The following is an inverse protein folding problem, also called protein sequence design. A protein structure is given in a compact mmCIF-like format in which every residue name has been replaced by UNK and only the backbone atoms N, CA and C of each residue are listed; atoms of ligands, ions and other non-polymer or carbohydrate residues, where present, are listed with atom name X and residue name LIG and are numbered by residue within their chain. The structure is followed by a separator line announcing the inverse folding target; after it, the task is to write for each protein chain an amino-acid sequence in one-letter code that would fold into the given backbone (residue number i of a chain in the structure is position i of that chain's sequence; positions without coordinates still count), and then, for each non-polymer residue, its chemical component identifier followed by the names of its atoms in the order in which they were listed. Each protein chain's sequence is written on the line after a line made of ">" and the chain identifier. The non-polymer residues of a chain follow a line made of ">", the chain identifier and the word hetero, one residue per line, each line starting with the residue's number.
data_IF_394575559762
#
_entry.id   IF_394575559762
#
_cell.length_a   1.000
_cell.length_b   1.000
_cell.length_c   1.000
_cell.angle_alpha   90.00
_cell.angle_beta   90.00
_cell.angle_gamma   90.00
#
_symmetry.space_group_name_H-M   'P 1'
#
loop_
_entity.id
_entity.type
_entity.pdbx_description
1 polymer ?
#
# COMPACT_ATOMS: atom_id res chain seq x y z
N UNK A 1 25.40 -1.72 7.25
CA UNK A 1 24.96 -1.51 8.63
C UNK A 1 23.81 -2.48 8.77
N UNK A 2 23.22 -3.24 9.14
CA UNK A 2 21.94 -4.23 8.95
C UNK A 2 20.86 -3.74 9.97
N UNK A 3 20.04 -3.15 9.69
CA UNK A 3 18.79 -2.41 10.01
C UNK A 3 18.53 -3.97 11.30
N UNK A 4 18.18 -3.42 12.61
CA UNK A 4 17.48 -4.75 13.62
C UNK A 4 16.07 -4.67 12.87
N UNK A 5 15.37 -5.98 12.71
CA UNK A 5 14.11 -6.01 12.13
C UNK A 5 14.14 -7.06 13.73
N UNK A 6 12.69 -6.05 14.19
CA UNK A 6 11.74 -6.72 15.23
C UNK A 6 10.76 -7.81 14.78
N UNK A 7 10.81 -8.73 14.82
CA UNK A 7 9.57 -9.69 14.09
C UNK A 7 8.65 -9.85 14.93
N UNK A 8 7.26 -9.47 14.54
CA UNK A 8 6.29 -9.66 15.25
C UNK A 8 5.54 -10.67 14.44
N UNK A 9 5.68 -11.64 14.07
CA UNK A 9 4.98 -12.46 13.24
C UNK A 9 4.40 -13.70 14.23
N UNK A 10 4.86 -13.40 15.35
CA UNK A 10 4.21 -14.72 15.99
C UNK A 10 2.54 -14.88 16.35
N UNK A 11 2.05 -12.95 16.21
CA UNK A 11 0.40 -12.52 16.56
C UNK A 11 -0.51 -12.76 15.62
N UNK A 12 0.59 -12.47 14.12
CA UNK A 12 -0.34 -12.45 13.37
C UNK A 12 -0.81 -13.98 12.42
N UNK A 13 0.14 -14.65 12.96
CA UNK A 13 0.29 -16.11 11.94
C UNK A 13 -1.52 -16.86 12.95
N UNK A 14 -1.31 -16.65 14.08
CA UNK A 14 -2.37 -17.35 15.17
C UNK A 14 -3.65 -16.66 14.40
N UNK A 15 -3.90 -15.61 13.54
CA UNK A 15 -5.03 -15.07 13.06
C UNK A 15 -5.42 -16.43 11.91
N UNK A 16 -4.65 -16.20 11.08
CA UNK A 16 -4.90 -17.48 10.08
C UNK A 16 -5.15 -18.73 10.20
N UNK A 17 -4.11 -19.61 10.89
CA UNK A 17 -4.40 -20.75 11.49
C UNK A 17 -5.95 -21.16 11.92
N UNK A 18 -6.67 -20.10 12.77
CA UNK A 18 -7.98 -19.89 13.19
C UNK A 18 -9.43 -19.90 12.07
N UNK A 19 -9.09 -19.84 11.16
CA UNK A 19 -9.84 -19.21 9.89
C UNK A 19 -10.31 -20.81 9.13
N UNK A 20 -9.38 -21.50 9.48
CA UNK A 20 -9.44 -22.83 8.12
C UNK A 20 -10.46 -24.07 9.02
N UNK A 21 -10.81 -24.19 10.14
CA UNK A 21 -10.95 -25.35 10.69
C UNK A 21 -13.08 -25.08 11.25
N UNK A 22 -13.68 -24.46 10.39
CA UNK A 22 -15.41 -24.08 11.14
C UNK A 22 -16.38 -24.44 10.58
N UNK A 23 -17.09 -25.40 10.26
CA UNK A 23 -18.03 -25.39 9.91
C UNK A 23 -19.35 -24.70 10.26
N UNK A 24 -20.07 -24.19 9.21
CA UNK A 24 -21.60 -22.90 9.45
C UNK A 24 -22.27 -22.74 10.59
N UNK A 25 -22.10 -24.02 11.34
CA UNK A 25 -23.05 -23.29 12.63
C UNK A 25 -22.26 -22.11 14.04
N UNK A 26 -20.99 -22.28 13.64
CA UNK A 26 -20.18 -21.44 14.93
C UNK A 26 -19.88 -19.92 14.09
N UNK A 27 -20.15 -19.51 12.95
CA UNK A 27 -19.84 -18.75 12.53
C UNK A 27 -20.38 -16.98 13.19
N UNK A 28 -21.28 -17.18 13.77
CA UNK A 28 -21.49 -15.65 14.22
C UNK A 28 -20.47 -15.30 15.15
N UNK A 29 -20.83 -16.13 16.57
CA UNK A 29 -19.66 -16.01 17.61
C UNK A 29 -18.54 -15.72 16.85
N UNK A 30 -17.92 -16.58 16.27
CA UNK A 30 -15.97 -16.18 15.87
C UNK A 30 -15.98 -15.45 14.62
N UNK A 31 -16.95 -15.06 14.24
CA UNK A 31 -16.89 -14.10 13.56
C UNK A 31 -16.52 -12.58 14.31
N UNK A 32 -17.50 -12.51 15.39
CA UNK A 32 -16.34 -11.11 16.56
C UNK A 32 -15.64 -11.55 17.26
N UNK A 33 -15.27 -12.79 17.56
CA UNK A 33 -13.93 -12.78 18.13
C UNK A 33 -12.68 -12.50 17.11
N UNK A 34 -12.80 -12.92 15.43
CA UNK A 34 -11.99 -12.62 14.76
C UNK A 34 -11.31 -11.26 14.49
N UNK A 35 -12.47 -10.55 14.57
CA UNK A 35 -12.73 -8.94 14.20
C UNK A 35 -12.07 -8.75 15.35
N UNK A 36 -11.76 -9.13 16.73
CA UNK A 36 -11.19 -8.46 17.54
C UNK A 36 -10.04 -8.69 17.78
N UNK A 37 -9.52 -9.92 16.78
CA UNK A 37 -7.90 -10.76 16.69
C UNK A 37 -6.75 -10.02 15.82
N UNK A 38 -7.93 -9.21 14.44
CA UNK A 38 -7.27 -8.44 13.43
C UNK A 38 -6.69 -7.03 13.81
N UNK A 39 -8.17 -6.67 14.77
CA UNK A 39 -7.96 -5.03 14.72
C UNK A 39 -6.87 -5.54 16.65
N UNK A 40 -7.19 -6.19 17.03
CA UNK A 40 -5.78 -6.19 17.77
C UNK A 40 -4.42 -6.41 17.31
N UNK A 41 -4.06 -7.40 15.96
CA UNK A 41 -2.91 -7.14 15.76
C UNK A 41 -2.71 -6.01 14.91
N UNK A 42 -3.73 -5.62 14.17
CA UNK A 42 -3.35 -3.99 13.63
C UNK A 42 -2.95 -2.93 14.59
N UNK A 43 -3.65 -3.18 15.62
CA UNK A 43 -3.52 -2.03 17.03
C UNK A 43 -1.93 -2.16 17.37
N UNK A 44 -1.52 -3.32 17.61
CA UNK A 44 -0.47 -3.88 18.02
C UNK A 44 0.32 -3.01 17.14
N UNK A 45 0.60 -3.84 15.74
CA UNK A 45 1.49 -3.13 15.13
C UNK A 45 1.55 -2.00 15.36
N UNK A 46 0.42 -1.02 15.40
CA UNK A 46 0.39 0.36 15.52
C UNK A 46 1.39 1.44 16.82
N UNK A 47 0.97 0.03 17.27
CA UNK A 47 1.81 0.88 19.18
C UNK A 47 3.41 0.55 19.31
N UNK A 48 3.57 -0.31 18.12
CA UNK A 48 5.11 -0.50 17.59
C UNK A 48 6.24 0.63 16.76
N UNK A 49 4.92 0.99 16.23
CA UNK A 49 5.55 2.09 15.20
C UNK A 49 5.80 3.67 15.43
N UNK A 50 7.22 3.36 14.69
CA UNK A 50 8.10 4.97 15.27
C UNK A 50 6.94 6.10 15.08
N UNK A 51 6.40 7.26 16.41
CA UNK A 51 5.65 7.85 15.94
C UNK A 51 6.85 8.79 16.34
N UNK A 52 6.46 10.07 15.50
CA UNK A 52 6.51 11.56 16.24
C UNK A 52 5.85 12.59 16.65
N UNK A 53 6.24 13.53 17.98
CA UNK A 53 5.19 14.05 18.96
C UNK A 53 4.92 15.31 17.62
N UNK A 54 3.70 16.01 17.01
CA UNK A 54 3.28 16.37 16.44
C UNK A 54 3.16 18.14 17.69
N UNK A 55 4.06 18.88 17.77
CA UNK A 55 3.95 20.17 18.33
C UNK A 55 2.90 21.50 17.66
N UNK A 56 2.40 21.12 17.05
CA UNK A 56 1.77 22.03 15.79
C UNK A 56 0.62 22.67 16.37
N UNK A 57 -0.18 21.64 17.22
CA UNK A 57 -1.44 22.10 18.23
C UNK A 57 -1.07 22.45 19.91
N UNK A 58 -1.49 22.97 20.58
CA UNK A 58 -1.37 23.29 22.07
C UNK A 58 -1.36 21.85 22.72
N UNK A 59 -2.29 20.82 21.76
CA UNK A 59 -2.11 19.11 23.09
C UNK A 59 -0.96 18.74 21.80
N UNK A 60 0.20 17.99 22.50
CA UNK A 60 0.82 16.50 22.06
C UNK A 60 -0.23 15.54 22.01
N UNK A 61 0.06 15.83 20.20
CA UNK A 61 -0.67 14.46 19.79
C UNK A 61 0.92 13.66 18.94
N UNK A 62 0.98 12.58 19.33
CA UNK A 62 1.68 11.63 18.53
C UNK A 62 0.91 11.01 17.32
N UNK A 63 1.83 11.42 16.19
CA UNK A 63 1.08 11.08 14.72
C UNK A 63 2.21 10.64 14.30
N UNK A 64 1.96 9.17 14.03
CA UNK A 64 2.19 7.95 13.29
C UNK A 64 3.11 8.17 12.23
N UNK A 65 4.23 8.08 11.81
CA UNK A 65 5.16 7.83 10.49
C UNK A 65 4.26 7.00 9.37
N UNK A 66 3.95 6.20 9.39
CA UNK A 66 3.10 5.92 8.59
C UNK A 66 1.12 5.70 8.69
N UNK A 67 0.90 5.83 7.75
CA UNK A 67 -0.44 6.09 7.56
C UNK A 67 -1.53 4.91 8.29
N UNK A 68 -2.23 4.85 8.88
CA UNK A 68 -3.05 3.74 9.70
C UNK A 68 -3.82 3.24 8.52
N UNK A 69 -4.25 4.18 7.66
CA UNK A 69 -5.03 3.21 6.28
C UNK A 69 -4.31 2.03 5.76
N UNK A 70 -3.43 2.70 5.54
CA UNK A 70 -2.09 1.81 4.48
C UNK A 70 -1.84 0.56 5.23
N UNK A 71 -1.48 0.62 6.66
CA UNK A 71 -1.17 -0.67 7.72
C UNK A 71 -1.90 -1.58 7.54
N UNK A 72 -3.51 -0.96 7.90
CA UNK A 72 -4.62 -1.40 8.14
C UNK A 72 -4.51 -2.61 6.90
N UNK A 73 -5.18 -1.68 5.73
CA UNK A 73 -5.46 -2.84 4.49
C UNK A 73 -4.76 -3.46 3.98
N UNK A 74 -2.72 -2.99 4.13
CA UNK A 74 -1.70 -4.00 3.99
C UNK A 74 -1.65 -5.64 4.91
N UNK A 75 -2.30 -5.13 5.93
CA UNK A 75 -2.57 -6.53 7.31
C UNK A 75 -3.86 -7.36 6.75
N UNK A 76 -5.28 -6.25 6.28
CA UNK A 76 -6.27 -6.75 6.09
C UNK A 76 -6.02 -8.26 4.46
N UNK A 77 -5.57 -7.17 3.79
CA UNK A 77 -4.83 -7.80 2.39
C UNK A 77 -4.35 -9.57 2.60
N UNK A 78 -3.03 -9.07 3.46
CA UNK A 78 -2.47 -10.51 3.45
C UNK A 78 -2.64 -11.53 4.30
N UNK A 79 -3.93 -11.59 4.74
CA UNK A 79 -5.13 -12.84 5.17
C UNK A 79 -5.79 -13.14 4.12
N UNK A 80 -6.69 -12.07 3.42
CA UNK A 80 -7.67 -12.56 2.54
C UNK A 80 -6.90 -12.92 1.36
N UNK A 81 -5.74 -12.32 0.84
CA UNK A 81 -4.98 -13.08 -0.20
C UNK A 81 -3.90 -14.21 -0.19
N UNK A 82 -3.80 -14.74 1.29
CA UNK A 82 -3.06 -15.66 1.95
C UNK A 82 -3.42 -17.30 0.74
N UNK A 83 -2.54 -17.77 0.74
CA UNK A 83 -2.66 -19.51 0.15
C UNK A 83 -2.91 -20.17 1.10
N UNK A 84 -3.99 -20.88 1.58
CA UNK A 84 -4.10 -21.18 2.78
C UNK A 84 -3.79 -23.07 2.42
N UNK A 85 -3.19 -23.28 1.22
CA UNK A 85 -2.65 -24.37 0.44
C UNK A 85 -1.22 -24.57 0.65
N UNK A 86 -0.39 -23.54 0.88
CA UNK A 86 0.93 -23.20 1.25
C UNK A 86 0.84 -23.58 2.70
N UNK A 87 1.19 -24.81 3.15
CA UNK A 87 1.71 -24.67 4.81
C UNK A 87 2.92 -24.73 5.81
N UNK A 88 2.95 -24.36 6.80
CA UNK A 88 4.18 -24.04 7.31
C UNK A 88 4.74 -22.58 7.01
N UNK A 89 3.66 -21.80 6.76
CA UNK A 89 3.86 -19.76 6.46
C UNK A 89 2.71 -19.50 6.52
N UNK A 90 2.75 -18.69 6.74
CA UNK A 90 1.32 -17.65 7.21
C UNK A 90 1.81 -15.93 7.28
N UNK A 91 0.64 -15.04 7.33
CA UNK A 91 1.18 -13.78 7.35
C UNK A 91 2.38 -13.14 8.82
N UNK A 92 3.35 -12.43 7.90
CA UNK A 92 4.34 -12.03 8.76
C UNK A 92 4.36 -10.55 8.67
N UNK A 93 4.24 -9.46 9.45
CA UNK A 93 4.38 -8.09 9.83
C UNK A 93 5.92 -7.96 10.41
N UNK A 94 6.96 -7.32 9.47
CA UNK A 94 8.49 -6.99 10.08
C UNK A 94 8.26 -5.16 9.73
N UNK A 95 8.49 -5.08 11.13
CA UNK A 95 8.75 -3.31 11.50
C UNK A 95 10.58 -3.61 11.35
N UNK A 96 10.73 -2.49 10.97
CA UNK A 96 12.36 -1.88 10.19
C UNK A 96 11.77 -0.27 10.84
N UNK A 97 13.07 0.03 11.01
CA UNK A 97 13.18 1.51 11.30
C UNK A 97 12.73 2.54 10.13
N UNK A 98 13.08 2.24 8.90
CA UNK A 98 12.46 2.78 7.88
C UNK A 98 11.43 2.26 6.69
N UNK A 99 10.56 1.36 7.16
CA UNK A 99 10.01 0.83 6.33
C UNK A 99 9.04 -0.59 7.69
N UNK A 100 7.63 -0.50 7.10
CA UNK A 100 7.27 -2.13 7.24
C UNK A 100 6.85 -2.85 6.18
N UNK A 101 6.87 -4.01 6.74
CA UNK A 101 6.89 -4.69 5.40
C UNK A 101 5.62 -5.95 5.67
N UNK A 102 4.62 -6.53 4.98
CA UNK A 102 3.62 -7.09 5.24
C UNK A 102 3.66 -8.51 4.21
N UNK A 103 3.86 -10.16 4.37
CA UNK A 103 4.48 -10.77 3.69
C UNK A 103 3.52 -11.61 4.14
N UNK A 104 2.71 -12.22 2.73
CA UNK A 104 1.73 -13.47 2.81
C UNK A 104 2.31 -15.13 1.72
N UNK A 105 1.55 -15.60 2.22
CA UNK A 105 1.95 -17.00 1.22
C UNK A 105 0.99 -16.82 0.20
N UNK A 106 1.20 -16.57 -1.13
CA UNK A 106 0.60 -16.90 -2.47
C UNK A 106 1.14 -15.91 -3.48
N UNK A 107 1.24 -15.49 -4.51
CA UNK A 107 0.90 -14.94 -5.00
C UNK A 107 0.31 -14.26 -6.02
N UNK A 108 -0.12 -13.08 -6.45
CA UNK A 108 -1.05 -11.75 -6.70
C UNK A 108 -2.43 -12.83 -7.44
N UNK A 109 -3.51 -12.79 -7.59
CA UNK A 109 -4.28 -13.52 -9.16
C UNK A 109 -4.45 -12.32 -9.93
N UNK A 110 -3.83 -10.74 -9.91
CA UNK A 110 -3.91 -9.99 -10.59
C UNK A 110 -3.00 -9.33 -11.11
N UNK A 111 -2.40 -8.84 -12.12
CA UNK A 111 -1.15 -7.75 -12.83
C UNK A 111 -1.25 -6.57 -11.62
N UNK A 112 0.00 -6.78 -11.02
CA UNK A 112 0.71 -5.66 -10.21
C UNK A 112 0.83 -4.67 -10.77
N UNK A 113 1.11 -4.56 -12.02
CA UNK A 113 1.19 -2.97 -12.84
C UNK A 113 -0.22 -2.87 -13.14
N UNK A 114 -1.14 -3.66 -12.72
CA UNK A 114 -2.58 -3.00 -12.97
C UNK A 114 -3.61 -3.24 -11.78
N UNK A 115 -3.02 -3.00 -10.77
CA UNK A 115 -3.84 -3.32 -9.37
C UNK A 115 -5.04 -2.03 -8.85
N UNK A 116 -4.78 -1.19 -9.08
CA UNK A 116 -4.82 0.29 -9.32
C UNK A 116 -6.50 -0.19 -10.33
N UNK A 117 -6.71 -0.43 -11.32
CA UNK A 117 -7.64 -0.19 -12.05
C UNK A 117 -8.21 -1.92 -12.36
N UNK A 118 -7.46 -3.25 -12.22
CA UNK A 118 -7.69 -4.36 -12.52
C UNK A 118 -9.45 -4.52 -12.02
N UNK A 119 -10.24 -5.19 -11.97
CA UNK A 119 -11.47 -6.16 -10.96
C UNK A 119 -10.87 -6.48 -9.77
N UNK A 120 -11.24 -6.33 -8.79
CA UNK A 120 -10.77 -7.23 -7.13
C UNK A 120 -10.90 -8.59 -7.64
N UNK A 121 -9.49 -9.04 -7.05
CA UNK A 121 -10.17 -10.77 -7.31
C UNK A 121 -9.72 -11.08 -6.31
N UNK A 122 -10.23 -11.73 -5.06
CA UNK A 122 -9.91 -12.38 -3.60
C UNK A 122 -9.63 -14.21 -4.21
N UNK A 123 -8.45 -14.22 -3.37
CA UNK A 123 -8.29 -16.04 -3.32
C UNK A 123 -9.29 -16.54 -2.41
N UNK A 124 -9.59 -16.22 -1.20
CA UNK A 124 -10.63 -15.67 -0.11
C UNK A 124 -12.06 -15.07 -0.26
N UNK A 125 -12.61 -15.41 -0.95
CA UNK A 125 -13.72 -14.66 -1.48
C UNK A 125 -14.84 -14.45 0.14
N UNK A 126 -15.36 -15.72 0.68
CA UNK A 126 -15.84 -15.37 1.57
C UNK A 126 -15.28 -15.33 2.79
N UNK A 127 -13.82 -15.29 2.86
CA UNK A 127 -13.35 -14.76 4.05
C UNK A 127 -13.00 -12.78 3.86
N UNK A 128 -13.24 -12.46 2.44
CA UNK A 128 -13.25 -11.00 2.26
C UNK A 128 -14.18 -10.61 2.62
N UNK A 129 -15.66 -11.04 2.29
CA UNK A 129 -16.66 -10.91 2.46
C UNK A 129 -16.95 -10.79 4.17
N UNK A 130 -16.74 -11.93 4.65
CA UNK A 130 -17.04 -11.64 6.30
C UNK A 130 -16.27 -10.22 6.90
N UNK A 131 -14.94 -9.92 6.41
CA UNK A 131 -14.14 -9.31 6.65
C UNK A 131 -14.44 -7.65 6.38
N UNK A 132 -15.31 -7.28 5.20
CA UNK A 132 -15.96 -6.33 4.74
C UNK A 132 -16.98 -6.03 5.85
N UNK A 133 -17.57 -7.00 5.87
CA UNK A 133 -18.93 -7.43 7.03
C UNK A 133 -18.77 -6.07 8.20
N UNK A 134 -17.79 -6.51 9.10
CA UNK A 134 -16.84 -6.02 9.85
C UNK A 134 -16.17 -4.86 10.03
N UNK A 135 -16.14 -4.20 8.40
CA UNK A 135 -15.52 -3.21 8.71
C UNK A 135 -14.06 -2.97 9.03
N UNK A 136 -13.80 -4.27 8.37
CA UNK A 136 -12.04 -4.52 8.77
C UNK A 136 -11.18 -4.21 7.15
N UNK A 137 -11.55 -4.20 5.87
CA UNK A 137 -11.39 -4.00 4.65
C UNK A 137 -11.81 -3.26 4.07
N UNK A 138 -11.94 -2.49 3.19
CA UNK A 138 -12.36 -1.73 2.32
C UNK A 138 -13.38 -2.45 1.77
N UNK A 139 -14.61 -1.60 0.72
CA UNK A 139 -15.21 -1.93 -0.36
C UNK A 139 -14.31 -3.11 -1.70
N UNK A 140 -14.95 -3.77 -2.69
CA UNK A 140 -14.53 -4.34 -3.18
C UNK A 140 -13.59 -3.55 -4.38
N UNK A 141 -11.95 -3.54 -4.72
CA UNK A 141 -11.36 -2.97 -5.31
C UNK A 141 -10.94 -1.78 -5.23
N UNK A 142 -11.54 -0.92 -3.67
CA UNK A 142 -10.43 0.36 -3.41
C UNK A 142 -9.28 0.35 -2.49
N UNK A 143 -8.70 -0.84 -2.23
CA UNK A 143 -7.88 -0.63 -0.72
C UNK A 143 -7.09 -0.27 -1.13
N UNK A 144 -6.34 -0.73 -2.50
CA UNK A 144 -4.78 -0.32 -2.75
C UNK A 144 -4.75 1.47 -3.49
N UNK A 145 -5.91 1.85 -3.92
CA UNK A 145 -6.06 3.38 -4.31
C UNK A 145 -6.12 3.32 -2.74
N UNK A 146 -7.01 3.47 -1.96
CA UNK A 146 -6.42 4.10 -0.23
C UNK A 146 -5.23 4.00 0.25
N UNK A 147 -4.61 2.91 0.29
CA UNK A 147 -2.97 2.59 0.64
C UNK A 147 -1.81 3.93 -0.32
N UNK A 148 -2.00 3.80 -1.48
CA UNK A 148 -1.56 5.01 -2.45
C UNK A 148 -1.81 6.32 -1.91
N UNK A 149 -3.18 6.63 -1.80
CA UNK A 149 -3.39 8.20 -1.89
C UNK A 149 -3.22 8.13 -0.21
N UNK A 150 -3.17 7.28 0.85
CA UNK A 150 -2.87 7.77 2.73
C UNK A 150 -1.64 7.71 2.38
N UNK A 151 -0.02 7.52 1.46
CA UNK A 151 0.96 7.17 1.74
C UNK A 151 1.31 8.83 0.33
N UNK A 152 0.48 8.78 -0.26
CA UNK A 152 0.79 10.69 -0.79
C UNK A 152 0.26 11.38 0.03
N UNK A 153 -0.64 11.67 0.72
CA UNK A 153 -1.42 12.86 1.59
C UNK A 153 0.03 12.82 2.98
N UNK A 154 0.95 12.16 2.68
CA UNK A 154 2.59 12.30 3.73
C UNK A 154 3.13 12.17 3.22
N UNK A 155 3.16 12.56 1.55
CA UNK A 155 4.58 12.62 0.79
C UNK A 155 5.23 11.34 0.99
N UNK A 156 4.91 10.33 1.45
CA UNK A 156 5.38 8.86 1.34
C UNK A 156 5.95 8.31 0.58
N UNK A 157 6.79 7.45 -0.03
CA UNK A 157 6.91 6.63 -1.42
C UNK A 157 5.28 5.59 -1.25
N UNK A 158 5.46 5.41 -2.69
CA UNK A 158 4.17 4.84 -2.78
C UNK A 158 4.93 3.14 -2.25
N UNK A 159 3.71 2.35 -1.73
CA UNK A 159 3.58 0.79 -1.49
C UNK A 159 4.36 0.14 -2.30
N UNK A 160 5.12 -0.75 -2.01
CA UNK A 160 6.09 -1.47 -3.19
C UNK A 160 5.50 -2.59 -3.01
N UNK A 161 5.14 -3.94 -3.77
CA UNK A 161 4.65 -4.90 -3.79
C UNK A 161 6.05 -6.00 -4.92
N UNK A 162 6.36 -6.67 -4.15
CA UNK A 162 7.40 -7.70 -4.36
C UNK A 162 7.03 -9.23 -4.16
N UNK A 163 6.56 -9.66 -5.33
CA UNK A 163 6.22 -11.15 -5.90
C UNK A 163 7.69 -12.10 -5.81
N UNK A 164 7.25 -13.01 -4.96
CA UNK A 164 8.68 -14.09 -4.99
C UNK A 164 7.86 -15.70 -5.62
N UNK A 165 8.40 -16.70 -5.19
CA UNK A 165 7.86 -17.50 -6.34
C UNK A 165 6.41 -18.64 -5.64
N UNK A 166 6.38 -18.26 -4.20
CA UNK A 166 5.48 -18.51 -3.00
C UNK A 166 4.63 -17.53 -2.02
N UNK A 167 5.34 -16.31 -2.47
CA UNK A 167 4.51 -15.36 -1.41
C UNK A 167 4.74 -14.13 -1.73
N UNK A 168 3.79 -13.02 -1.37
CA UNK A 168 4.21 -11.06 -1.42
C UNK A 168 4.35 -11.11 -0.54
N UNK A 169 4.86 -9.78 -1.00
CA UNK A 169 5.49 -8.67 0.09
C UNK A 169 4.73 -7.40 -0.23
N UNK A 170 4.20 -6.63 0.20
CA UNK A 170 3.94 -4.91 0.64
C UNK A 170 4.97 -4.92 1.61
N UNK A 171 5.66 -3.60 1.29
CA UNK A 171 6.50 -2.72 1.77
C UNK A 171 5.84 -1.20 1.59
N UNK A 172 5.93 -0.36 2.95
CA UNK A 172 5.17 0.18 3.39
C UNK A 172 6.97 1.09 3.83
N UNK A 173 6.95 2.85 3.12
CA UNK A 173 7.89 3.48 3.50
C UNK A 173 7.75 4.51 4.63
N UNK A 174 8.73 4.68 5.63
CA UNK A 174 8.36 5.73 6.46
C UNK A 174 9.18 6.96 5.21
N UNK A 175 9.08 8.57 5.74
CA UNK A 175 9.28 9.87 5.27
C UNK A 175 10.71 9.62 4.76
N UNK A 176 11.19 10.16 3.87
CA UNK A 176 12.19 10.36 2.78
C UNK A 176 12.19 11.75 1.96
N UNK A 177 13.44 13.15 2.72
CA UNK A 177 13.49 13.49 1.42
C UNK A 177 13.91 13.21 0.28
N UNK A 178 12.57 14.02 -0.88
CA UNK A 178 12.96 13.27 -2.36
C UNK A 178 14.07 12.86 -2.93
N UNK A 179 15.43 13.56 -3.23
CA UNK A 179 16.36 12.98 -3.24
C UNK A 179 16.83 11.97 -2.71
N UNK A 180 16.39 11.47 -1.32
CA UNK A 180 17.15 10.16 -0.72
C UNK A 180 15.80 8.87 -0.80
N UNK A 181 15.02 9.33 -1.69
CA UNK A 181 13.72 8.26 -1.88
C UNK A 181 15.23 7.60 -3.20
N UNK A 182 14.85 5.98 -3.38
CA UNK A 182 16.06 5.46 -4.40
C UNK A 182 14.92 5.66 -6.09
N UNK A 183 15.26 5.46 -6.80
CA UNK A 183 15.04 6.10 -8.56
C UNK A 183 13.78 5.24 -8.72
N UNK A 184 14.15 4.06 -8.53
CA UNK A 184 12.80 3.06 -8.66
C UNK A 184 11.71 3.24 -8.14
N UNK A 185 11.49 3.44 -6.45
CA UNK A 185 10.51 4.13 -5.62
C UNK A 185 9.90 5.14 -5.88
N UNK A 186 10.45 6.63 -6.51
CA UNK A 186 10.11 7.67 -7.57
C UNK A 186 8.97 7.25 -8.72
N UNK A 187 10.21 6.03 -9.29
CA UNK A 187 9.38 5.99 -10.46
C UNK A 187 8.30 5.50 -10.56
N UNK A 188 8.17 4.10 -9.86
CA UNK A 188 6.78 3.26 -8.78
C UNK A 188 5.73 4.12 -8.90
N UNK A 189 6.44 5.40 -7.66
CA UNK A 189 5.27 5.98 -7.15
C UNK A 189 4.73 7.18 -7.81
N UNK A 190 5.17 7.79 -9.26
CA UNK A 190 4.70 8.45 -9.95
C UNK A 190 4.23 7.97 -11.03
N UNK A 191 3.77 6.61 -11.26
CA UNK A 191 3.16 5.76 -12.27
C UNK A 191 1.87 5.69 -11.46
N UNK A 192 2.43 5.29 -10.19
CA UNK A 192 1.14 4.82 -9.46
C UNK A 192 0.13 6.12 -9.31
N UNK A 193 1.03 7.07 -8.89
CA UNK A 193 0.30 8.74 -9.24
C UNK A 193 -0.41 8.81 -10.72
N UNK A 194 0.09 8.12 -11.55
CA UNK A 194 -0.62 8.68 -12.76
C UNK A 194 -1.90 7.89 -12.69
N UNK A 195 -1.75 6.60 -12.50
CA UNK A 195 -3.28 5.72 -12.20
C UNK A 195 -4.57 6.48 -11.64
N UNK A 196 -3.52 6.94 -10.19
CA UNK A 196 -4.98 7.65 -9.49
C UNK A 196 -5.41 8.68 -10.25
N UNK A 197 -4.83 9.38 -11.07
CA UNK A 197 -5.37 10.57 -11.54
C UNK A 197 -5.98 10.10 -12.95
N UNK A 198 -5.68 9.04 -13.56
CA UNK A 198 -6.60 8.58 -14.45
C UNK A 198 -8.00 8.29 -14.03
N UNK A 199 -8.14 7.18 -13.10
CA UNK A 199 -8.97 6.61 -12.57
C UNK A 199 -10.13 8.12 -12.00
N UNK A 200 -9.68 8.89 -11.72
CA UNK A 200 -10.01 10.12 -10.63
C UNK A 200 -10.72 10.80 -12.03
N UNK A 201 -10.52 10.81 -13.58
CA UNK A 201 -10.70 11.38 -14.51
C UNK A 201 -9.70 12.30 -14.70
N UNK A 202 -8.32 12.64 -14.22
CA UNK A 202 -7.12 13.53 -14.57
C UNK A 202 -6.34 12.74 -15.25
N UNK A 203 -5.47 13.60 -15.08
CA UNK A 203 -4.04 13.41 -15.78
C UNK A 203 -2.59 13.77 -15.01
N UNK A 204 -1.70 13.28 -14.92
CA UNK A 204 -0.03 13.60 -14.07
C UNK A 204 0.13 14.76 -14.95
N UNK A 205 0.42 15.47 -14.21
CA UNK A 205 1.36 16.89 -14.68
C UNK A 205 2.37 16.82 -13.70
N UNK A 206 3.24 17.68 -14.39
CA UNK A 206 4.30 17.94 -13.38
C UNK A 206 4.02 18.66 -11.93
N UNK A 207 3.19 19.81 -12.34
CA UNK A 207 2.38 19.93 -10.94
C UNK A 207 1.68 19.67 -10.08
N UNK A 208 0.79 18.18 -10.55
CA UNK A 208 0.45 17.32 -9.65
C UNK A 208 1.30 16.47 -9.10
N UNK A 209 2.52 16.19 -9.55
CA UNK A 209 3.57 15.20 -9.29
C UNK A 209 4.19 16.09 -8.50
N UNK A 210 4.55 17.63 -8.49
CA UNK A 210 5.39 18.50 -6.89
C UNK A 210 4.87 18.31 -6.27
N UNK A 211 2.98 18.36 -5.99
CA UNK A 211 2.64 18.52 -5.16
C UNK A 211 2.23 17.28 -4.27
N UNK A 212 2.30 15.78 -5.30
CA UNK A 212 2.60 14.02 -4.36
C UNK A 212 3.91 14.24 -3.63
N UNK A 213 4.89 14.91 -3.96
CA UNK A 213 5.87 14.68 -3.51
C UNK A 213 6.34 15.56 -2.43
N UNK A 214 5.46 16.54 -2.40
CA UNK A 214 5.73 17.96 -1.64
C UNK A 214 6.73 19.19 -1.95
N UNK A 215 7.12 18.95 -2.97
CA UNK A 215 8.24 20.04 -3.85
C UNK A 215 7.54 21.26 -3.84
N UNK A 216 8.36 22.54 -4.14
CA UNK A 216 8.28 23.71 -4.41
C UNK A 216 8.92 23.90 -5.96
N UNK A 217 7.84 25.00 -5.95
CA UNK A 217 7.98 25.08 -7.60
C UNK A 217 9.15 25.33 -8.42
N UNK A 218 10.00 25.60 -7.48
CA UNK A 218 11.67 25.51 -8.36
C UNK A 218 11.92 24.16 -8.60
N UNK A 219 10.95 23.15 -8.28
CA UNK A 219 11.70 21.64 -8.13
C UNK A 219 11.23 21.35 -9.95
N UNK A 220 10.38 22.04 -10.84
CA UNK A 220 9.82 21.92 -11.99
C UNK A 220 11.18 21.08 -12.79
N UNK A 221 12.18 21.52 -13.21
CA UNK A 221 13.10 20.76 -14.00
C UNK A 221 13.58 19.01 -13.28
N UNK A 222 13.35 18.98 -12.18
CA UNK A 222 13.55 17.72 -11.20
C UNK A 222 12.85 16.89 -11.91
N UNK A 223 11.64 17.26 -11.42
CA UNK A 223 9.99 16.54 -11.28
C UNK A 223 10.09 16.26 -13.19
N UNK A 224 10.62 17.06 -14.20
CA UNK A 224 9.94 16.74 -15.86
C UNK A 224 10.97 15.68 -16.06
N UNK A 225 12.16 15.99 -15.58
CA UNK A 225 13.59 14.62 -15.59
C UNK A 225 12.82 13.07 -15.24
N UNK A 226 12.25 13.15 -13.49
CA UNK A 226 11.37 11.52 -13.40
C UNK A 226 10.37 11.41 -14.26
N UNK A 227 9.85 12.56 -15.05
CA UNK A 227 8.69 11.85 -16.04
C UNK A 227 9.11 11.25 -17.02
N UNK A 228 10.16 11.82 -17.79
CA UNK A 228 10.95 11.47 -18.92
C UNK A 228 11.34 9.99 -18.90
N UNK A 229 11.45 9.84 -17.52
CA UNK A 229 12.97 8.15 -16.91
C UNK A 229 11.36 7.05 -16.72
N UNK A 230 9.85 7.64 -16.74
CA UNK A 230 8.56 7.13 -16.30
C UNK A 230 8.42 6.36 -17.40
N UNK A 231 8.19 7.36 -18.56
CA UNK A 231 7.85 7.77 -20.00
C UNK A 231 8.86 6.56 -20.36
N UNK A 232 10.67 6.99 -20.69
CA UNK A 232 11.45 6.15 -21.04
C UNK A 232 10.80 4.23 -20.63
N UNK A 233 10.81 4.09 -19.35
CA UNK A 233 10.55 2.70 -18.85
C UNK A 233 8.80 2.18 -19.16
N UNK A 234 8.33 2.91 -20.42
CA UNK A 234 6.91 2.49 -20.93
C UNK A 234 5.91 2.53 -19.85
N UNK A 235 5.90 3.06 -18.60
CA UNK A 235 4.95 2.97 -17.85
C UNK A 235 3.55 3.99 -17.99
N UNK A 236 4.31 5.22 -18.84
CA UNK A 236 3.06 6.10 -18.88
C UNK A 236 3.40 6.65 -20.20
N UNK A 237 2.36 7.53 -21.11
CA UNK A 237 2.44 7.90 -22.42
C UNK A 237 1.65 9.36 -21.92
N UNK A 238 2.16 10.53 -23.18
CA UNK A 238 1.30 11.60 -23.73
C UNK A 238 0.05 11.76 -23.42
N UNK A 239 -1.21 12.32 -22.83
CA UNK A 239 -1.96 12.05 -23.35
C UNK A 239 -2.95 13.38 -24.99
N UNK A 240 -1.64 14.11 -25.14
CA UNK A 240 -1.59 14.12 -26.38
C UNK A 240 -0.49 14.71 -27.12
N UNK A 241 0.67 14.10 -27.97
CA UNK A 241 2.14 14.21 -27.93
C UNK A 241 2.49 15.47 -28.54
N UNK A 242 1.33 16.26 -29.55
CA UNK A 242 1.51 17.33 -29.94
C UNK A 242 1.15 18.81 -29.15
N UNK A 243 1.42 18.48 -27.59
CA UNK A 243 0.73 19.34 -26.88
C UNK A 243 1.75 20.15 -26.23
N UNK A 244 2.27 21.52 -25.87
CA UNK A 244 3.60 22.13 -25.71
C UNK A 244 4.27 21.63 -24.52
N UNK A 245 5.30 21.15 -24.52
CA UNK A 245 5.84 20.85 -22.95
C UNK A 245 5.13 21.58 -21.57
N UNK A 246 5.25 22.83 -21.70
CA UNK A 246 4.09 23.56 -20.34
C UNK A 246 3.19 22.77 -19.94
N UNK A 247 2.01 22.44 -20.99
CA UNK A 247 0.95 21.45 -20.50
C UNK A 247 0.46 20.69 -21.16
N UNK A 248 1.66 19.82 -20.94
CA UNK A 248 1.74 18.16 -20.94
C UNK A 248 1.33 17.42 -19.87
N UNK A 249 0.21 16.57 -20.17
CA UNK A 249 0.01 15.81 -19.39
C UNK A 249 -0.37 14.43 -19.73
N UNK A 250 -0.07 13.36 -18.65
CA UNK A 250 0.41 12.09 -19.39
C UNK A 250 -1.00 10.89 -18.10
N UNK A 251 -0.44 9.90 -18.87
CA UNK A 251 -1.75 8.69 -18.44
C UNK A 251 -1.10 7.31 -18.23
N UNK A 252 -1.67 6.49 -17.29
CA UNK A 252 -0.70 5.57 -17.51
C UNK A 252 -0.55 4.63 -19.03
N UNK A 253 0.10 3.87 -19.44
CA UNK A 253 0.87 3.37 -20.87
C UNK A 253 -0.74 2.35 -21.31
N UNK A 254 -1.45 1.48 -20.27
CA UNK A 254 -2.78 0.78 -20.62
C UNK A 254 -3.69 1.78 -20.88
N UNK A 255 -3.53 2.38 -20.27
CA UNK A 255 -5.21 4.26 -20.39
C UNK A 255 -5.78 3.93 -22.05
#
# INVERSE_FOLDING_TARGET
>A
MGANATNVGANVTNVGANVTNMGAKKEKKNSRKRATSLEKAVKYVFTLLPSKEDLSEVQLRTVSTFPLPAIRESVANSVIHQDFYITGAGPVVELFENRVEVTNPGVPLVDVMRIIDNPPKSRNEKLASVMRRLGMCEELGRGWDRMVISCESKYLAAPRINVYQESTRVSLFAYLDFVNIQTDDRIWSTYLHACIKYIEGDALSNSSLQERFGLKTTSSGMVSRLIKEVQAKKLIKPVDPDTAPRYMRYIPIWA
#
